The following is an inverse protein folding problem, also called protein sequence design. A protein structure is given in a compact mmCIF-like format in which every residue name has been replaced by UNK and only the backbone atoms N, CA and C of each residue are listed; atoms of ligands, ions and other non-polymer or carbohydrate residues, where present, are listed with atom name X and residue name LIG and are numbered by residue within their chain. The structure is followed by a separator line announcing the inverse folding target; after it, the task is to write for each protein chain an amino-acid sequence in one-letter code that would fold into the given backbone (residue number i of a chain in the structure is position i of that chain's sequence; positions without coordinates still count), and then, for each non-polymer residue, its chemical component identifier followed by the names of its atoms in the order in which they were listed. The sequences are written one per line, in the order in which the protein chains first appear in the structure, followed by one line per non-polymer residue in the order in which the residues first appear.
data_IF_539081838435
#
_entry.id   IF_539081838435
#
_cell.length_a   1.000
_cell.length_b   1.000
_cell.length_c   1.000
_cell.angle_alpha   90.00
_cell.angle_beta   90.00
_cell.angle_gamma   90.00
#
_symmetry.space_group_name_H-M   'P 1'
#
loop_
_entity.id
_entity.type
_entity.pdbx_description
1 polymer ?
#
# COMPACT_ATOMS: atom_id res chain seq x y z
N UNK A 1 26.93 7.85 15.97
CA UNK A 1 25.73 7.92 14.20
C UNK A 1 24.54 7.18 15.11
N UNK A 2 23.42 7.41 14.65
CA UNK A 2 22.16 6.55 14.55
C UNK A 2 22.22 5.64 14.01
N UNK A 3 21.68 4.40 14.78
CA UNK A 3 21.99 3.43 13.57
C UNK A 3 21.25 3.46 12.49
N UNK A 4 21.84 2.51 11.03
CA UNK A 4 20.71 2.79 10.02
C UNK A 4 19.60 2.28 10.08
N UNK A 5 18.37 3.20 10.46
CA UNK A 5 17.00 2.71 10.31
C UNK A 5 17.33 1.19 9.36
N UNK A 6 17.05 0.03 9.91
CA UNK A 6 16.34 -1.14 9.51
C UNK A 6 14.74 -1.36 9.07
N UNK A 7 14.69 -1.20 7.48
CA UNK A 7 14.11 -1.31 6.74
C UNK A 7 12.73 -2.21 7.86
N UNK A 8 11.39 -1.99 7.45
CA UNK A 8 10.25 -2.37 7.85
C UNK A 8 9.30 -2.78 6.75
N UNK A 9 8.11 -4.00 7.13
CA UNK A 9 7.22 -4.45 6.45
C UNK A 9 6.54 -2.67 5.79
N UNK A 10 5.82 -2.38 6.74
CA UNK A 10 5.58 -1.28 6.74
C UNK A 10 5.98 0.08 5.87
N UNK A 11 7.46 0.42 6.04
CA UNK A 11 7.97 0.95 5.08
C UNK A 11 8.00 1.00 3.86
N UNK A 12 7.95 -0.66 3.63
CA UNK A 12 8.27 -1.38 1.84
C UNK A 12 7.35 -0.92 1.29
N UNK A 13 6.33 -1.28 2.27
CA UNK A 13 4.41 -1.16 1.45
C UNK A 13 3.97 0.23 0.97
N UNK A 14 4.35 1.30 2.31
CA UNK A 14 4.38 2.64 1.99
C UNK A 14 5.51 2.92 0.90
N UNK A 15 6.30 2.46 0.72
CA UNK A 15 7.35 2.83 -0.76
C UNK A 15 7.01 2.15 -1.58
N UNK A 16 6.69 1.25 -1.85
CA UNK A 16 5.70 0.26 -2.91
C UNK A 16 4.39 0.86 -3.33
N UNK A 17 3.38 1.23 -2.50
CA UNK A 17 1.92 2.27 -3.12
C UNK A 17 2.65 3.06 -3.59
N UNK A 18 3.96 4.05 -3.33
CA UNK A 18 3.60 5.81 -3.73
C UNK A 18 4.61 5.35 -4.98
N UNK A 19 5.25 3.94 -5.29
CA UNK A 19 6.08 3.78 -6.34
C UNK A 19 4.71 3.20 -7.39
N UNK A 20 3.69 2.21 -6.99
CA UNK A 20 2.55 2.69 -7.99
C UNK A 20 1.53 3.42 -8.36
N UNK A 21 1.62 4.48 -7.32
CA UNK A 21 0.60 5.97 -7.40
C UNK A 21 2.08 6.90 -8.59
N UNK A 22 2.73 6.78 -8.92
CA UNK A 22 3.73 7.60 -9.54
C UNK A 22 4.22 7.02 -10.62
N UNK A 23 4.23 5.47 -11.08
CA UNK A 23 5.46 5.00 -12.05
C UNK A 23 4.50 3.61 -12.53
N UNK A 24 3.36 3.18 -11.94
CA UNK A 24 2.28 2.20 -12.24
C UNK A 24 3.39 0.78 -11.97
N UNK A 25 2.47 -0.42 -12.13
CA UNK A 25 2.23 -1.89 -11.72
C UNK A 25 4.10 -2.06 -12.43
N UNK A 26 4.63 -1.35 -13.26
CA UNK A 26 5.77 -1.35 -13.97
C UNK A 26 6.96 -0.93 -13.08
N UNK A 27 6.73 0.48 -12.95
CA UNK A 27 7.68 0.90 -12.02
C UNK A 27 7.72 -0.10 -10.46
N UNK A 28 6.75 -0.31 -9.73
CA UNK A 28 6.86 -1.47 -8.88
C UNK A 28 7.88 -2.84 -9.15
N UNK A 29 9.38 -2.35 -9.01
CA UNK A 29 10.34 -3.26 -8.82
C UNK A 29 11.31 -3.26 -7.20
N UNK A 30 11.11 -4.50 -6.95
CA UNK A 30 12.38 -4.87 -5.45
C UNK A 30 13.23 -3.63 -5.71
N UNK A 31 14.19 -3.66 -6.78
CA UNK A 31 15.26 -2.73 -6.64
C UNK A 31 14.88 -0.85 -6.26
N UNK A 32 13.85 -1.03 -7.22
CA UNK A 32 13.16 0.65 -6.98
C UNK A 32 12.72 0.92 -5.28
N UNK A 33 12.38 -0.01 -5.25
CA UNK A 33 11.82 -0.01 -3.46
C UNK A 33 13.31 0.05 -2.37
N UNK A 34 14.22 -0.72 -3.15
CA UNK A 34 15.69 -1.02 -2.33
C UNK A 34 16.28 0.32 -2.19
N UNK A 35 15.92 0.52 -3.91
CA UNK A 35 16.55 2.53 -3.54
C UNK A 35 16.01 3.42 -2.83
N UNK A 36 14.63 3.49 -2.79
CA UNK A 36 13.96 4.80 -1.92
C UNK A 36 14.09 4.26 -1.05
N UNK A 37 14.20 2.88 -0.22
CA UNK A 37 14.54 3.03 1.17
C UNK A 37 15.35 3.46 1.75
N UNK A 38 16.69 3.25 0.48
CA UNK A 38 17.87 3.45 0.90
C UNK A 38 19.14 1.82 1.71
N UNK A 39 18.04 1.09 1.01
CA UNK A 39 19.15 -0.13 1.01
C UNK A 39 19.53 -0.95 0.23
N UNK A 40 19.86 -2.23 0.52
CA UNK A 40 20.28 -3.34 -0.82
C UNK A 40 18.64 -3.88 -0.95
N UNK A 41 18.91 -4.36 -2.35
CA UNK A 41 17.39 -5.28 -2.29
C UNK A 41 17.18 -6.36 -1.38
N UNK A 42 18.87 -7.40 -1.18
CA UNK A 42 19.14 -7.96 -0.75
C UNK A 42 17.98 -8.23 0.84
N UNK A 43 18.25 -7.31 1.35
CA UNK A 43 17.11 -6.98 2.81
C UNK A 43 16.05 -6.80 2.58
N UNK A 44 15.13 -6.74 1.40
CA UNK A 44 13.89 -6.44 1.40
C UNK A 44 13.41 -8.04 1.74
N UNK A 45 14.10 -8.95 1.22
CA UNK A 45 13.49 -10.45 1.45
C UNK A 45 13.53 -10.93 2.65
N UNK A 46 13.72 -10.14 3.97
CA UNK A 46 13.66 -10.41 5.10
C UNK A 46 12.02 -10.25 5.62
N UNK A 47 11.66 -9.50 4.48
CA UNK A 47 10.25 -8.56 5.09
C UNK A 47 8.81 -9.10 3.75
N UNK A 48 9.73 -9.46 2.60
CA UNK A 48 8.34 -9.59 1.61
C UNK A 48 9.01 -10.73 0.33
N UNK A 49 8.21 -11.59 0.27
CA UNK A 49 8.59 -12.66 -0.18
C UNK A 49 8.58 -12.03 -2.17
N UNK A 50 9.72 -10.96 -2.37
CA UNK A 50 9.23 -10.48 -3.91
C UNK A 50 8.30 -9.73 -4.42
N UNK A 51 8.19 -9.53 -5.32
CA UNK A 51 7.59 -8.25 -6.01
C UNK A 51 6.18 -8.94 -6.22
N UNK A 52 5.72 -10.10 -6.31
CA UNK A 52 4.25 -11.20 -6.47
C UNK A 52 3.56 -10.69 -4.98
N UNK A 53 4.20 -10.60 -3.82
CA UNK A 53 4.08 -10.94 -2.16
C UNK A 53 3.88 -9.42 -2.15
N UNK A 54 4.48 -8.23 -1.98
CA UNK A 54 4.62 -7.04 -2.13
C UNK A 54 3.17 -6.58 -2.68
N UNK A 55 2.81 -6.72 -3.75
CA UNK A 55 1.84 -6.48 -5.15
C UNK A 55 0.60 -6.99 -4.07
N UNK A 56 0.97 -8.37 -3.46
CA UNK A 56 -0.51 -8.62 -2.58
C UNK A 56 -0.85 -8.18 -1.49
N UNK A 57 0.18 -8.04 -0.85
CA UNK A 57 0.07 -7.75 0.96
C UNK A 57 -0.42 -5.84 0.45
N UNK A 58 0.23 -5.06 -0.98
CA UNK A 58 -0.66 -3.95 -1.07
C UNK A 58 -2.18 -4.08 -1.12
N UNK A 59 -2.46 -4.93 -2.41
CA UNK A 59 -3.68 -5.14 -2.67
C UNK A 59 -4.74 -5.28 -1.49
N UNK A 60 -4.14 -6.16 -0.55
CA UNK A 60 -4.85 -6.52 1.10
C UNK A 60 -5.07 -5.09 1.13
N UNK A 61 -4.09 -4.30 1.76
CA UNK A 61 -4.65 -3.26 2.28
C UNK A 61 -5.64 -2.35 1.66
N UNK A 62 -5.21 -2.05 0.26
CA UNK A 62 -6.05 -1.24 -0.62
C UNK A 62 -7.90 -2.06 -0.36
N UNK A 63 -7.81 -2.97 0.03
CA UNK A 63 -9.28 -3.90 0.56
C UNK A 63 -9.56 -3.40 1.26
N UNK A 64 -8.70 -3.50 2.41
CA UNK A 64 -8.84 -3.16 4.07
C UNK A 64 -9.40 -1.65 3.93
N UNK A 65 -8.75 -0.95 3.29
CA UNK A 65 -9.31 0.56 3.39
C UNK A 65 -10.58 0.91 2.44
N UNK A 66 -10.72 0.39 1.23
CA UNK A 66 -11.94 0.54 0.86
C UNK A 66 -13.44 -0.12 1.77
N UNK A 67 -13.07 -0.98 2.19
CA UNK A 67 -14.01 -1.54 2.69
C UNK A 67 -14.78 -0.40 4.38
N UNK A 68 -13.69 -0.23 4.81
CA UNK A 68 -13.88 0.92 5.95
C UNK A 68 -14.20 1.82 5.70
N UNK A 69 -13.90 3.03 4.14
CA UNK A 69 -14.74 3.80 3.86
C UNK A 69 -16.41 3.19 3.42
N UNK A 70 -16.26 2.09 3.08
CA UNK A 70 -17.79 1.55 2.71
C UNK A 70 -18.68 1.66 4.24
N UNK A 71 -17.78 1.08 4.89
CA UNK A 71 -18.74 1.03 6.41
C UNK A 71 -18.95 2.45 6.67
N UNK A 72 -18.12 3.50 6.82
CA UNK A 72 -18.21 4.78 7.48
C UNK A 72 -19.20 5.62 6.54
N UNK A 73 -19.53 5.04 5.39
CA UNK A 73 -20.46 5.70 4.39
C UNK A 73 -21.84 4.86 4.07
N UNK A 74 -21.83 3.88 5.12
CA UNK A 74 -23.35 3.17 4.94
C UNK A 74 -23.81 3.43 6.78
N UNK A 75 -22.94 4.04 7.13
CA UNK A 75 -23.20 4.31 8.85
C UNK A 75 -24.92 5.69 8.29
N UNK A 76 -25.87 5.48 8.69
CA UNK A 76 -26.66 6.60 8.77
C UNK A 76 -27.33 6.55 7.29
N UNK A 77 -26.64 5.35 5.96
CA UNK A 77 -27.30 5.85 4.79
C UNK A 77 -29.20 5.36 4.93
N UNK A 78 -29.44 6.38 3.95
CA UNK A 78 -30.76 5.65 3.68
C UNK A 78 -30.85 4.65 2.26
N UNK A 79 -30.06 4.18 1.80
CA UNK A 79 -29.59 3.39 0.80
C UNK A 79 -28.38 2.83 0.16
N UNK A 80 -27.85 1.79 -0.84
CA UNK A 80 -26.82 0.88 -1.24
C UNK A 80 -26.50 2.84 -2.11
N UNK A 81 -27.41 3.59 -3.00
CA UNK A 81 -27.12 4.65 -3.62
C UNK A 81 -26.10 5.88 -3.35
N UNK A 82 -26.77 5.81 -2.01
CA UNK A 82 -26.15 6.95 -0.95
C UNK A 82 -24.93 6.37 -0.42
N UNK A 83 -24.77 5.26 -0.10
CA UNK A 83 -23.37 4.36 0.54
C UNK A 83 -22.50 4.80 -0.54
N UNK A 84 -22.75 4.56 -2.02
CA UNK A 84 -21.67 4.72 -3.54
C UNK A 84 -21.58 5.93 -3.46
N UNK A 85 -22.74 6.75 -3.45
CA UNK A 85 -22.18 8.53 -3.41
C UNK A 85 -21.45 8.75 -2.04
N UNK A 86 -21.50 8.75 -1.05
CA UNK A 86 -20.78 8.80 -0.16
C UNK A 86 -19.38 8.40 -0.43
N UNK A 87 -19.37 7.08 -0.43
CA UNK A 87 -17.86 6.67 -0.33
C UNK A 87 -17.01 6.79 -1.51
N UNK A 88 -17.65 7.43 -2.86
CA UNK A 88 -17.27 7.74 -3.73
C UNK A 88 -16.67 9.26 -3.74
N UNK A 89 -16.96 10.30 -2.83
CA UNK A 89 -16.04 11.51 -1.93
C UNK A 89 -15.30 11.38 -1.28
N UNK A 90 -14.78 9.87 -0.81
CA UNK A 90 -13.85 10.17 0.53
C UNK A 90 -12.77 9.39 -0.05
N UNK A 91 -12.74 9.26 -1.50
CA UNK A 91 -11.82 8.51 -2.34
C UNK A 91 -11.35 9.82 -2.84
#
# INVERSE_FOLDING_TARGET
MPSPRRTSLEQILTIGTGLLEEQGPDGLTMQAVAQRAGVRAPSLYKHVDGRDALVRLIAEGVVVDLGRVLEEAADGAGGAGEVLTRAARAL
#
